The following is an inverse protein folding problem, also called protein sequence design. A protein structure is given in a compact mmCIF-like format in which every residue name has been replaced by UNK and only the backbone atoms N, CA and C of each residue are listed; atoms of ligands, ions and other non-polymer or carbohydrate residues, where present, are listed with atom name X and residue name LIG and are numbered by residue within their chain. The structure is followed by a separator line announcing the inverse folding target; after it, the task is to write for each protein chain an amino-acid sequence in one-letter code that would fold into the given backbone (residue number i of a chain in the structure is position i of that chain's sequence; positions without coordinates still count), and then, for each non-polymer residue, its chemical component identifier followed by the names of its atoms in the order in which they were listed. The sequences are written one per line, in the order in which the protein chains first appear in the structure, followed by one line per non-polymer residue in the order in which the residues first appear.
data_IF_801250425684
#
_entry.id   IF_801250425684
#
_cell.length_a   1.000
_cell.length_b   1.000
_cell.length_c   1.000
_cell.angle_alpha   90.00
_cell.angle_beta   90.00
_cell.angle_gamma   90.00
#
_symmetry.space_group_name_H-M   'P 1'
#
loop_
_entity.id
_entity.type
_entity.pdbx_description
1 polymer ?
#
# COMPACT_ATOMS: atom_id res chain seq x y z
N UNK A 1 29.91 22.05 -0.99
CA UNK A 1 29.84 20.88 0.11
C UNK A 1 29.30 19.93 -0.74
N UNK A 2 29.22 18.11 -0.77
CA UNK A 2 28.67 17.36 -1.74
C UNK A 2 27.48 16.83 -0.72
N UNK A 3 26.38 17.63 -0.32
CA UNK A 3 25.45 17.02 0.20
C UNK A 3 24.01 16.32 -0.40
N UNK A 4 24.67 16.50 -2.09
CA UNK A 4 23.73 15.04 -3.18
C UNK A 4 23.84 13.55 -2.69
N UNK A 5 25.09 13.22 -2.12
CA UNK A 5 25.48 11.61 -2.56
C UNK A 5 24.59 10.94 -1.48
N UNK A 6 24.26 11.05 0.01
CA UNK A 6 23.71 11.03 1.21
C UNK A 6 22.71 10.94 1.25
N UNK A 7 21.88 11.24 0.41
CA UNK A 7 20.45 11.39 0.69
C UNK A 7 19.57 10.56 -0.62
N UNK A 8 20.74 10.54 -1.43
CA UNK A 8 20.45 9.25 -2.20
C UNK A 8 20.08 7.70 -1.63
N UNK A 9 21.05 7.69 -0.45
CA UNK A 9 20.83 6.10 0.61
C UNK A 9 19.89 6.45 1.26
N UNK A 10 18.97 7.35 1.48
CA UNK A 10 17.86 7.96 2.79
C UNK A 10 16.83 6.73 1.97
N UNK A 11 16.98 7.37 0.89
CA UNK A 11 15.52 6.78 -0.39
C UNK A 11 15.61 5.22 -0.26
N UNK A 12 16.64 4.95 -0.97
CA UNK A 12 16.70 3.68 -0.94
C UNK A 12 17.11 2.42 0.78
N UNK A 13 17.13 3.38 1.39
CA UNK A 13 16.89 2.85 2.57
C UNK A 13 15.67 2.52 3.00
N UNK A 14 14.86 3.71 2.89
CA UNK A 14 13.12 3.40 3.09
C UNK A 14 12.72 2.44 2.26
N UNK A 15 13.17 2.30 1.37
CA UNK A 15 12.64 1.13 0.38
C UNK A 15 12.63 -0.37 0.41
N UNK A 16 14.04 -0.50 0.85
CA UNK A 16 14.43 -1.79 1.25
C UNK A 16 14.53 -2.12 2.67
N UNK A 17 13.70 -0.83 4.00
CA UNK A 17 13.21 -1.48 5.15
C UNK A 17 11.58 -1.71 5.09
N UNK A 18 10.95 -1.13 3.97
CA UNK A 18 9.40 -1.53 3.66
C UNK A 18 9.46 -2.82 3.10
N UNK A 19 10.57 -3.03 2.29
CA UNK A 19 10.50 -4.61 1.39
C UNK A 19 11.02 -5.29 2.57
N UNK A 20 11.97 -5.53 3.90
CA UNK A 20 12.33 -6.07 4.94
C UNK A 20 10.95 -6.35 6.05
N UNK A 21 10.62 -5.30 6.24
CA UNK A 21 9.26 -5.47 7.49
C UNK A 21 7.73 -6.38 6.49
N UNK A 22 7.86 -6.17 5.23
CA UNK A 22 6.76 -6.72 4.96
C UNK A 22 7.10 -8.12 4.51
N UNK A 23 8.56 -8.91 4.05
CA UNK A 23 8.74 -9.80 3.81
C UNK A 23 8.99 -10.19 5.42
N UNK A 24 9.18 -10.03 6.67
CA UNK A 24 9.15 -10.20 8.26
C UNK A 24 7.66 -10.75 8.19
N UNK A 25 6.44 -9.66 8.18
CA UNK A 25 5.31 -10.08 8.60
C UNK A 25 4.84 -10.75 7.76
N UNK A 26 4.78 -10.81 6.32
CA UNK A 26 3.73 -11.14 5.02
C UNK A 26 4.71 -12.64 4.33
N UNK A 27 5.61 -12.68 4.54
CA UNK A 27 6.55 -13.88 4.25
C UNK A 27 7.16 -12.63 2.89
N UNK A 28 8.36 -13.72 2.04
CA UNK A 28 8.73 -13.42 1.06
C UNK A 28 8.23 -13.52 -0.11
N UNK A 29 7.19 -14.25 -0.59
CA UNK A 29 6.24 -14.29 -1.64
C UNK A 29 5.32 -13.22 -1.89
N UNK A 30 4.52 -13.61 -0.69
CA UNK A 30 3.99 -12.15 -0.55
C UNK A 30 3.93 -11.15 -0.88
N UNK A 31 5.24 -10.60 -0.08
CA UNK A 31 6.02 -9.12 -0.48
C UNK A 31 5.99 -9.16 -2.08
N UNK A 32 6.81 -10.29 -2.57
CA UNK A 32 6.99 -10.55 -4.04
C UNK A 32 5.98 -9.81 -4.71
N UNK A 33 4.98 -10.42 -4.57
CA UNK A 33 3.77 -10.49 -5.34
C UNK A 33 2.52 -8.88 -5.06
N UNK A 34 3.67 -9.02 -3.94
CA UNK A 34 2.53 -7.55 -3.43
C UNK A 34 3.42 -5.68 -4.31
N UNK A 35 4.36 -6.02 -4.16
CA UNK A 35 4.97 -5.14 -5.05
C UNK A 35 5.00 -5.29 -6.66
N UNK A 36 5.25 -6.56 -7.15
CA UNK A 36 5.12 -6.42 -8.58
C UNK A 36 3.51 -6.52 -8.65
N UNK A 37 2.16 -6.30 -8.17
CA UNK A 37 0.80 -5.88 -8.33
C UNK A 37 0.53 -4.35 -8.08
N UNK A 38 1.42 -3.57 -6.60
CA UNK A 38 1.80 -2.38 -6.92
C UNK A 38 2.09 -1.68 -7.74
N UNK A 39 3.46 -1.54 -8.31
CA UNK A 39 4.14 -1.44 -9.56
C UNK A 39 3.28 -1.10 -10.68
N UNK A 40 2.83 -2.95 -10.99
CA UNK A 40 2.11 -2.81 -12.27
C UNK A 40 0.66 -1.35 -12.52
N UNK A 41 -0.02 -1.60 -11.06
CA UNK A 41 -1.16 -0.81 -10.76
C UNK A 41 -1.06 0.67 -10.92
N UNK A 42 0.14 1.06 -9.87
CA UNK A 42 0.76 2.52 -10.21
C UNK A 42 1.15 2.61 -11.50
N UNK A 43 1.12 2.21 -12.44
CA UNK A 43 2.18 2.37 -13.70
C UNK A 43 1.89 3.85 -14.39
N UNK A 44 0.68 4.27 -14.40
CA UNK A 44 0.15 5.40 -14.90
C UNK A 44 0.42 6.42 -14.10
N UNK A 45 0.43 6.95 -13.08
CA UNK A 45 0.76 7.57 -11.84
C UNK A 45 2.38 8.10 -11.73
N UNK A 46 3.26 6.81 -12.18
CA UNK A 46 4.64 7.03 -12.46
C UNK A 46 4.99 7.28 -13.38
N UNK A 47 4.25 7.18 -14.67
CA UNK A 47 4.35 7.69 -15.61
C UNK A 47 4.73 9.22 -15.46
N UNK A 48 3.06 9.62 -15.04
CA UNK A 48 3.43 11.04 -15.10
C UNK A 48 4.38 11.78 -14.44
N UNK A 49 4.99 11.08 -13.40
CA UNK A 49 6.06 11.74 -12.40
C UNK A 49 7.05 12.10 -13.81
N UNK A 50 7.10 13.36 -13.80
CA UNK A 50 8.07 13.78 -14.65
C UNK A 50 9.31 14.41 -14.18
N UNK A 51 9.38 14.45 -12.86
CA UNK A 51 10.85 14.75 -12.79
C UNK A 51 11.87 13.63 -12.57
N UNK A 52 12.79 14.45 -12.64
CA UNK A 52 14.77 14.06 -12.79
C UNK A 52 14.80 13.34 -11.38
N UNK A 53 14.29 13.88 -10.26
CA UNK A 53 14.34 13.64 -9.02
C UNK A 53 13.02 13.99 -7.83
N UNK A 54 12.03 12.86 -8.48
CA UNK A 54 10.69 12.69 -7.33
C UNK A 54 11.16 12.70 -5.78
N UNK A 55 10.65 13.44 -4.99
CA UNK A 55 10.71 12.90 -3.28
C UNK A 55 9.74 11.97 -3.09
N UNK A 56 10.13 11.07 -1.91
CA UNK A 56 9.92 10.06 -1.49
C UNK A 56 7.74 10.40 -1.58
N UNK A 57 7.29 11.53 -1.04
CA UNK A 57 6.16 11.61 -0.88
C UNK A 57 5.61 12.21 -1.83
N UNK A 58 6.30 12.55 -3.13
CA UNK A 58 5.89 12.70 -4.92
C UNK A 58 5.51 11.41 -5.54
N UNK A 59 6.72 10.26 -4.75
CA UNK A 59 6.48 8.74 -5.23
C UNK A 59 4.80 8.04 -4.69
N UNK A 60 5.38 8.81 -3.64
CA UNK A 60 4.02 8.14 -3.08
C UNK A 60 2.79 8.70 -3.45
N UNK A 61 2.38 9.99 -3.48
CA UNK A 61 1.36 10.22 -4.26
C UNK A 61 0.78 9.56 -5.56
N UNK A 62 1.96 9.87 -6.80
CA UNK A 62 2.23 9.25 -8.00
C UNK A 62 1.21 8.12 -7.91
N UNK A 63 2.08 7.04 -7.28
CA UNK A 63 1.26 5.32 -7.08
C UNK A 63 0.14 5.47 -6.57
N UNK A 64 -0.38 6.02 -5.67
CA UNK A 64 -1.54 5.82 -4.93
C UNK A 64 -2.57 6.51 -6.31
N UNK A 65 -2.32 7.42 -7.01
CA UNK A 65 -3.03 8.38 -8.10
C UNK A 65 -3.32 7.35 -9.27
N UNK A 66 -1.70 6.35 -9.40
CA UNK A 66 -2.00 4.95 -11.00
C UNK A 66 -2.91 4.16 -10.60
N UNK A 67 -2.45 3.71 -8.56
CA UNK A 67 -3.71 2.53 -8.22
C UNK A 67 -5.52 2.98 -8.27
N UNK A 68 -5.31 3.98 -8.17
CA UNK A 68 -6.72 4.32 -7.87
C UNK A 68 -7.43 4.31 -9.22
N UNK A 69 -6.86 4.99 -10.30
CA UNK A 69 -7.18 5.40 -11.52
C UNK A 69 -7.62 4.02 -12.46
N UNK A 70 -6.18 2.92 -12.01
CA UNK A 70 -5.98 1.81 -12.97
C UNK A 70 -7.40 0.64 -12.12
N UNK A 71 -7.30 0.62 -10.75
CA UNK A 71 -8.32 0.07 -10.21
C UNK A 71 -10.16 1.05 -10.73
N UNK A 72 -10.22 2.11 -10.56
CA UNK A 72 -11.27 2.28 -11.21
C UNK A 72 -12.09 2.22 -12.34
N UNK A 73 -10.49 2.23 -13.56
CA UNK A 73 -10.57 1.63 -15.11
C UNK A 73 -11.37 0.05 -14.92
N UNK A 74 -10.32 -0.69 -13.71
CA UNK A 74 -10.80 -1.97 -13.76
C UNK A 74 -12.02 -2.50 -13.23
N UNK A 75 -12.56 -2.02 -12.56
CA UNK A 75 -14.19 -1.77 -11.98
C UNK A 75 -14.93 -1.75 -12.79
N UNK A 76 -15.06 -0.39 -13.71
CA UNK A 76 -15.84 -0.11 -14.70
C UNK A 76 -16.11 -1.38 -16.45
N UNK A 77 -14.58 -1.75 -16.19
CA UNK A 77 -14.36 -2.70 -17.59
C UNK A 77 -15.07 -3.97 -17.00
N UNK A 78 -14.47 -4.54 -15.46
CA UNK A 78 -15.09 -5.48 -15.04
C UNK A 78 -16.61 -5.51 -14.90
N UNK A 79 -17.39 -4.62 -14.51
CA UNK A 79 -18.90 -3.95 -14.31
C UNK A 79 -20.01 -4.85 -16.11
N UNK A 80 -19.00 -4.45 -16.87
CA UNK A 80 -19.65 -4.55 -18.54
C UNK A 80 -19.15 -5.58 -19.06
N UNK A 81 -17.98 -6.21 -18.65
CA UNK A 81 -17.58 -7.79 -19.15
C UNK A 81 -18.34 -9.18 -17.96
N UNK A 82 -18.61 -8.65 -16.94
CA UNK A 82 -18.87 -9.64 -16.19
C UNK A 82 -17.76 -10.55 -15.54
N UNK A 83 -16.70 -9.74 -16.18
CA UNK A 83 -15.31 -10.79 -15.72
C UNK A 83 -14.31 -9.67 -15.55
N UNK A 84 -13.59 -9.97 -14.72
CA UNK A 84 -12.03 -9.14 -14.57
C UNK A 84 -11.13 -9.94 -14.49
N UNK A 85 -10.29 -10.47 -15.34
CA UNK A 85 -9.20 -11.38 -15.30
C UNK A 85 -8.11 -10.62 -14.98
N UNK A 86 -7.22 -11.51 -14.70
CA UNK A 86 -5.57 -10.57 -14.37
C UNK A 86 -4.98 -9.57 -15.36
N UNK A 87 -5.36 -10.28 -16.72
CA UNK A 87 -4.24 -9.88 -18.02
C UNK A 87 -4.94 -9.08 -18.56
N UNK A 88 -6.54 -8.28 -17.82
CA UNK A 88 -7.52 -7.03 -19.01
C UNK A 88 -7.10 -6.35 -17.71
N UNK A 89 -6.90 -6.55 -16.14
CA UNK A 89 -6.46 -4.80 -15.16
C UNK A 89 -4.82 -4.61 -16.00
N UNK A 90 -3.93 -5.58 -15.90
CA UNK A 90 -2.96 -5.23 -16.65
C UNK A 90 -2.82 -4.19 -17.91
N UNK A 91 -3.51 -5.09 -18.77
CA UNK A 91 -3.72 -4.20 -19.53
C UNK A 91 -4.31 -3.23 -19.71
N UNK A 92 -5.43 -3.03 -18.85
CA UNK A 92 -6.18 -1.39 -18.94
C UNK A 92 -4.88 -0.88 -17.87
N UNK A 93 -3.85 -1.19 -16.99
CA UNK A 93 -2.83 -0.16 -16.51
C UNK A 93 -1.87 0.43 -17.57
N UNK A 94 -1.34 -0.64 -18.53
CA UNK A 94 -0.62 -0.62 -19.62
C UNK A 94 -1.09 0.39 -20.59
N UNK A 95 -2.62 0.40 -20.74
CA UNK A 95 -3.36 1.87 -21.45
C UNK A 95 -3.28 3.20 -21.04
N UNK A 96 -3.52 3.35 -19.30
CA UNK A 96 -3.30 4.28 -18.60
C UNK A 96 -2.14 4.66 -18.69
N UNK A 97 -1.10 3.92 -18.87
CA UNK A 97 0.16 4.37 -18.92
C UNK A 97 0.16 4.99 -20.05
N UNK A 98 0.79 4.28 -21.13
CA UNK A 98 0.35 5.02 -22.61
C UNK A 98 0.17 6.82 -22.74
N UNK A 99 -1.39 6.63 -22.03
CA UNK A 99 -2.59 7.94 -22.23
C UNK A 99 -1.75 8.82 -20.89
N UNK A 100 -1.40 8.38 -19.99
CA UNK A 100 -0.22 9.21 -19.38
C UNK A 100 1.01 9.78 -19.64
N UNK A 101 1.55 8.72 -20.52
CA UNK A 101 2.65 9.40 -21.35
C UNK A 101 2.71 10.05 -22.25
N UNK A 102 1.71 10.38 -22.94
CA UNK A 102 1.10 10.89 -24.48
C UNK A 102 0.84 12.52 -23.93
N UNK A 103 0.09 12.65 -22.56
CA UNK A 103 -0.48 13.86 -21.27
C UNK A 103 1.05 14.41 -21.23
N UNK A 104 1.83 13.98 -20.73
CA UNK A 104 3.09 14.33 -20.20
C UNK A 104 4.04 14.73 -20.94
N UNK A 105 3.40 14.39 -22.64
CA UNK A 105 4.67 14.84 -23.29
C UNK A 105 4.01 16.44 -24.27
N UNK A 106 3.16 16.45 -23.90
CA UNK A 106 2.35 17.63 -24.51
C UNK A 106 2.41 18.76 -23.31
N UNK A 107 2.35 18.85 -21.62
CA UNK A 107 2.46 19.33 -20.98
C UNK A 107 4.00 19.55 -20.39
N UNK A 108 3.98 20.87 -20.64
CA UNK A 108 5.42 21.48 -20.15
C UNK A 108 5.18 21.75 -19.14
N UNK A 109 4.86 20.50 -17.70
CA UNK A 109 4.66 20.39 -16.24
C UNK A 109 5.78 21.51 -15.54
N UNK A 110 5.64 22.92 -15.57
CA UNK A 110 7.12 23.79 -14.42
C UNK A 110 7.17 22.92 -13.45
N UNK A 111 8.51 22.22 -13.32
CA UNK A 111 9.18 21.79 -12.44
C UNK A 111 8.52 23.16 -10.95
N UNK A 112 7.80 22.78 -10.16
CA UNK A 112 7.65 23.07 -8.96
C UNK A 112 9.02 23.16 -8.16
N UNK A 113 9.30 22.94 -7.12
CA UNK A 113 10.71 22.98 -6.63
C UNK A 113 10.73 21.73 -6.04
N UNK A 114 12.05 20.81 -6.01
CA UNK A 114 11.79 19.75 -5.10
C UNK A 114 11.66 20.59 -3.74
N UNK A 115 10.89 19.66 -3.03
CA UNK A 115 10.60 19.37 -1.24
C UNK A 115 12.67 18.86 -0.71
N UNK A 116 13.05 20.48 -0.20
CA UNK A 116 14.41 19.47 0.34
C UNK A 116 14.35 18.41 0.94
N UNK A 117 15.23 17.31 0.49
CA UNK A 117 14.99 15.49 1.10
C UNK A 117 15.69 16.01 2.39
N UNK A 118 15.01 15.50 3.36
CA UNK A 118 14.71 15.29 5.05
C UNK A 118 15.05 13.87 5.61
N UNK A 119 15.84 13.82 6.56
CA UNK A 119 15.45 12.81 7.20
C UNK A 119 14.08 12.38 7.99
N UNK A 120 13.45 13.60 8.25
CA UNK A 120 11.91 13.33 8.39
C UNK A 120 11.00 12.65 7.53
N UNK A 121 11.33 12.80 6.36
CA UNK A 121 10.87 11.45 5.25
C UNK A 121 11.25 9.99 5.41
N UNK A 122 12.10 10.01 6.37
CA UNK A 122 12.33 8.26 6.25
C UNK A 122 11.69 7.77 7.99
N UNK A 123 11.83 8.80 8.64
CA UNK A 123 11.32 8.56 10.66
C UNK A 123 10.08 8.62 10.19
N UNK A 124 9.10 9.23 9.41
CA UNK A 124 7.37 9.25 9.45
C UNK A 124 6.81 7.96 9.61
N UNK A 125 7.45 7.15 7.93
CA UNK A 125 6.62 5.84 7.06
C UNK A 125 7.64 5.04 8.04
N UNK A 126 8.84 4.93 9.03
CA UNK A 126 9.28 4.25 9.60
C UNK A 126 8.51 4.04 11.30
N UNK A 127 7.83 4.89 11.60
CA UNK A 127 7.25 4.73 12.98
C UNK A 127 5.28 4.09 12.57
N UNK A 128 5.23 4.86 11.84
CA UNK A 128 3.79 4.08 10.79
C UNK A 128 4.11 2.76 10.61
N UNK A 129 5.38 2.68 9.98
CA UNK A 129 5.12 1.02 9.51
C UNK A 129 5.77 -0.06 11.32
N UNK A 130 6.27 0.64 11.95
CA UNK A 130 6.21 -0.13 13.21
C UNK A 130 4.81 -0.03 13.93
N UNK A 131 4.28 1.00 13.73
CA UNK A 131 2.98 0.94 14.45
C UNK A 131 2.02 -0.06 14.10
N UNK A 132 2.10 -0.37 12.52
CA UNK A 132 1.64 -1.04 11.84
C UNK A 132 2.10 -2.69 11.99
N UNK A 133 3.09 -2.57 11.72
CA UNK A 133 4.07 -4.14 11.94
C UNK A 133 3.99 -4.62 13.23
N UNK A 134 4.54 -4.26 14.13
CA UNK A 134 5.03 -4.79 15.45
C UNK A 134 3.66 -5.65 15.80
N UNK A 135 2.41 -5.19 16.23
CA UNK A 135 1.52 -6.00 16.77
C UNK A 135 1.09 -7.22 15.62
N UNK A 136 1.33 -7.25 14.57
CA UNK A 136 1.63 -7.94 13.57
C UNK A 136 1.99 -9.19 13.40
N UNK A 137 3.26 -8.92 13.91
CA UNK A 137 4.45 -9.70 14.25
C UNK A 137 4.37 -11.73 14.62
N UNK A 138 3.16 -11.82 15.15
CA UNK A 138 2.68 -13.22 15.65
C UNK A 138 1.43 -13.59 15.20
N UNK A 139 0.77 -12.69 13.86
CA UNK A 139 -0.46 -12.93 13.84
C UNK A 139 -0.41 -14.35 12.93
N UNK A 140 -0.98 -15.07 13.27
CA UNK A 140 -1.52 -16.48 12.48
C UNK A 140 -0.79 -17.51 12.93
N UNK A 141 0.43 -17.06 14.08
CA UNK A 141 1.68 -18.01 14.75
C UNK A 141 0.62 -19.24 15.76
N UNK A 142 1.15 -20.50 15.87
CA UNK A 142 0.80 -20.86 16.75
C UNK A 142 1.29 -21.02 18.17
N UNK A 143 0.43 -21.22 18.37
CA UNK A 143 1.34 -20.63 20.29
C UNK A 143 0.39 -21.70 21.38
N UNK A 144 0.80 -22.49 22.04
CA UNK A 144 -0.09 -23.33 23.04
C UNK A 144 -1.48 -24.25 22.20
N UNK A 145 -1.03 -25.04 21.02
CA UNK A 145 -2.43 -24.91 20.62
C UNK A 145 -3.16 -24.35 19.50
N UNK A 146 -3.35 -23.56 19.94
CA UNK A 146 -3.83 -21.79 18.92
C UNK A 146 -3.01 -21.15 18.33
N UNK A 147 -3.81 -20.44 17.42
CA UNK A 147 -3.40 -19.37 16.85
C UNK A 147 -3.27 -17.95 17.46
N UNK A 148 -2.22 -17.22 17.37
CA UNK A 148 -2.00 -16.08 18.16
C UNK A 148 -3.01 -15.50 16.94
N UNK A 149 -3.78 -14.16 17.37
CA UNK A 149 -4.95 -13.32 16.46
C UNK A 149 -4.74 -11.98 17.57
N UNK A 150 -4.43 -10.71 17.30
CA UNK A 150 -4.63 -9.75 18.02
C UNK A 150 -6.05 -9.30 18.02
N UNK A 151 -6.31 -9.04 19.25
CA UNK A 151 -7.91 -8.31 19.39
C UNK A 151 -8.51 -7.35 18.12
N UNK A 152 -7.67 -7.07 17.21
CA UNK A 152 -8.04 -5.96 15.80
C UNK A 152 -8.19 -7.56 14.61
N UNK A 153 -8.08 -8.93 15.11
CA UNK A 153 -8.54 -9.29 13.71
C UNK A 153 -9.84 -10.55 14.60
N UNK A 154 -10.60 -9.40 14.23
CA UNK A 154 -12.05 -9.66 14.80
C UNK A 154 -12.69 -10.16 13.42
N UNK A 155 -14.31 -10.11 13.51
CA UNK A 155 -14.94 -10.35 12.50
C UNK A 155 -14.54 -9.91 11.06
N UNK A 156 -14.23 -8.18 11.41
CA UNK A 156 -13.82 -7.84 9.94
C UNK A 156 -12.36 -8.29 8.94
N UNK A 157 -11.61 -8.63 9.71
CA UNK A 157 -10.26 -8.75 9.63
C UNK A 157 -10.62 -10.44 8.34
N UNK A 158 -11.44 -11.40 8.96
CA UNK A 158 -11.58 -12.65 8.36
C UNK A 158 -12.63 -12.33 7.19
N UNK A 159 -13.62 -11.59 7.60
CA UNK A 159 -14.60 -11.07 6.22
C UNK A 159 -13.24 -9.92 4.90
N UNK A 160 -12.58 -9.24 5.51
CA UNK A 160 -11.19 -8.45 4.35
C UNK A 160 -10.88 -10.44 3.74
N UNK A 161 -10.18 -11.20 4.36
CA UNK A 161 -9.18 -12.20 3.97
C UNK A 161 -10.72 -13.08 2.98
N UNK A 162 -11.72 -13.27 3.49
CA UNK A 162 -12.86 -13.87 2.48
C UNK A 162 -12.71 -13.08 1.31
N UNK A 163 -13.60 -11.97 1.37
CA UNK A 163 -13.56 -11.33 0.29
C UNK A 163 -12.15 -11.18 -1.00
N UNK A 164 -11.03 -10.90 0.12
CA UNK A 164 -9.89 -11.11 -1.34
C UNK A 164 -9.31 -12.40 -1.76
N UNK A 165 -9.94 -13.62 -1.49
CA UNK A 165 -9.93 -14.79 -1.88
C UNK A 165 -11.29 -14.97 -2.70
N UNK A 166 -12.47 -14.52 -2.69
CA UNK A 166 -13.59 -14.64 -3.51
C UNK A 166 -13.63 -13.45 -4.77
N UNK A 167 -12.66 -11.93 -4.83
CA UNK A 167 -12.63 -11.40 -5.36
C UNK A 167 -11.47 -12.05 -6.17
N UNK A 168 -10.07 -13.01 -5.93
CA UNK A 168 -9.52 -13.85 -6.61
C UNK A 168 -9.31 -14.31 -7.32
N UNK A 169 -11.02 -15.23 -7.49
CA UNK A 169 -11.54 -16.49 -7.97
C UNK A 169 -11.87 -15.65 -9.76
N UNK A 170 -12.41 -14.13 -9.76
CA UNK A 170 -12.59 -13.70 -10.83
C UNK A 170 -13.80 -13.54 -11.89
N UNK A 171 -14.90 -13.80 -11.32
CA UNK A 171 -16.38 -13.78 -11.36
C UNK A 171 -16.59 -12.20 -11.09
N UNK A 172 -17.48 -11.88 -11.92
CA UNK A 172 -17.51 -9.58 -11.68
C UNK A 172 -19.06 -9.71 -11.77
N UNK A 173 -19.89 -9.02 -10.97
CA UNK A 173 -19.44 -8.78 -9.75
C UNK A 173 -19.17 -9.71 -8.88
N UNK A 174 -18.28 -9.99 -7.62
CA UNK A 174 -17.87 -10.47 -6.91
C UNK A 174 -19.61 -11.32 -5.90
N UNK A 175 -19.44 -12.26 -5.82
CA UNK A 175 -20.41 -12.94 -5.07
C UNK A 175 -20.40 -12.69 -3.41
N UNK A 176 -21.01 -13.22 -3.00
CA UNK A 176 -21.00 -12.59 -1.06
C UNK A 176 -20.84 -14.11 -0.29
N UNK A 177 -19.23 -14.05 0.08
CA UNK A 177 -19.28 -15.35 0.57
C UNK A 177 -19.86 -15.56 2.01
N UNK A 178 -21.05 -14.99 2.29
CA UNK A 178 -21.53 -14.95 3.72
C UNK A 178 -23.14 -15.00 3.23
N UNK A 179 -23.57 -14.74 2.05
CA UNK A 179 -24.81 -14.79 1.62
C UNK A 179 -25.09 -15.68 0.07
N UNK A 180 -25.24 -16.90 -0.18
CA UNK A 180 -25.04 -17.73 -0.91
C UNK A 180 -26.08 -17.08 -1.92
N UNK A 181 -26.06 -17.15 -3.19
CA UNK A 181 -26.03 -16.83 -4.45
C UNK A 181 -26.71 -15.33 -4.32
N UNK A 182 -26.03 -14.18 -3.78
CA UNK A 182 -25.92 -12.62 -3.45
C UNK A 182 -24.69 -12.07 -4.39
N UNK A 183 -25.20 -10.90 -4.76
CA UNK A 183 -24.18 -10.10 -4.93
C UNK A 183 -23.72 -9.55 -3.64
N UNK A 184 -21.77 -9.61 -3.53
CA UNK A 184 -21.14 -8.38 -2.95
C UNK A 184 -21.36 -7.15 -3.26
N UNK A 185 -22.44 -6.55 -2.24
CA UNK A 185 -22.93 -4.89 -2.90
C UNK A 185 -22.50 -3.87 -2.21
N UNK A 186 -20.98 -4.08 -1.52
CA UNK A 186 -20.46 -2.66 -0.15
C UNK A 186 -18.70 -3.35 -0.12
N UNK A 187 -18.57 -2.20 -0.17
CA UNK A 187 -17.16 -1.58 -0.09
C UNK A 187 -15.97 -3.55 -0.64
N UNK A 188 -16.21 -3.62 -1.59
CA UNK A 188 -15.00 -4.78 -1.95
C UNK A 188 -14.40 -4.30 -2.80
N UNK A 189 -14.44 -2.58 -3.39
CA UNK A 189 -12.99 -2.62 -3.99
C UNK A 189 -11.59 -2.85 -3.63
N UNK A 190 -11.22 -2.15 -2.81
CA UNK A 190 -10.25 -1.98 -2.05
C UNK A 190 -9.77 -3.50 -1.13
N UNK A 191 -10.45 -4.83 -1.75
CA UNK A 191 -9.89 -6.16 -1.56
C UNK A 191 -9.66 -6.23 -3.02
N UNK A 192 -9.26 -5.47 -4.50
CA UNK A 192 -8.80 -5.91 -5.24
C UNK A 192 -7.35 -6.06 -5.31
N UNK A 193 -6.44 -5.54 -4.65
CA UNK A 193 -5.17 -5.25 -4.61
C UNK A 193 -4.74 -6.70 -3.71
N UNK A 194 -5.47 -7.10 -2.62
CA UNK A 194 -4.59 -8.64 -2.33
C UNK A 194 -5.32 -9.36 -2.81
N UNK A 195 -6.63 -9.23 -3.54
CA UNK A 195 -6.96 -10.06 -4.64
C UNK A 195 -6.17 -10.56 -5.52
N UNK A 196 -5.84 -9.61 -6.19
CA UNK A 196 -4.48 -9.74 -7.60
C UNK A 196 -3.80 -10.13 -6.88
N UNK A 197 -2.68 -10.39 -5.68
CA UNK A 197 -1.57 -11.02 -5.20
C UNK A 197 -2.00 -12.11 -5.16
N UNK A 198 -2.76 -12.54 -4.30
CA UNK A 198 -3.24 -14.01 -4.52
C UNK A 198 -3.43 -14.44 -5.76
N UNK A 199 -4.35 -13.91 -7.12
CA UNK A 199 -4.35 -14.45 -8.16
C UNK A 199 -2.97 -14.59 -8.56
N UNK A 200 -1.82 -13.64 -9.14
CA UNK A 200 -0.75 -13.62 -9.40
C UNK A 200 -0.05 -14.55 -8.92
N UNK A 201 0.02 -14.55 -7.54
CA UNK A 201 0.96 -16.38 -6.92
C UNK A 201 -0.14 -17.66 -7.07
N UNK A 202 -0.93 -17.50 -8.36
CA UNK A 202 -1.18 -19.11 -8.21
C UNK A 202 -2.11 -19.37 -7.24
N UNK A 203 -2.53 -18.33 -6.72
CA UNK A 203 -3.07 -19.10 -4.66
C UNK A 203 -2.08 -19.64 -3.75
N UNK A 204 -0.40 -19.54 -4.17
CA UNK A 204 0.61 -19.96 -3.37
C UNK A 204 0.28 -18.96 -2.05
N UNK A 205 -0.04 -17.92 -2.31
CA UNK A 205 -0.17 -16.60 -1.04
C UNK A 205 -1.73 -16.92 -0.61
N UNK A 206 -1.66 -17.12 0.61
CA UNK A 206 -2.44 -16.92 1.70
C UNK A 206 -3.48 -15.56 1.62
N UNK A 207 -4.74 -15.40 1.96
CA UNK A 207 -5.38 -14.26 1.90
C UNK A 207 -5.01 -13.65 2.78
N UNK A 208 -4.38 -14.07 3.81
CA UNK A 208 -3.65 -13.45 5.36
C UNK A 208 -2.60 -12.72 4.84
N UNK A 209 -1.63 -13.32 3.79
CA UNK A 209 -0.48 -12.63 3.79
C UNK A 209 -0.15 -11.88 2.86
N UNK A 210 -1.21 -12.43 2.23
CA UNK A 210 -1.99 -10.97 0.72
C UNK A 210 -2.48 -9.74 1.48
N UNK A 211 -3.35 -9.50 2.25
CA UNK A 211 -3.22 -8.82 3.34
C UNK A 211 -2.45 -7.95 3.73
N UNK A 212 -1.55 -8.53 4.74
CA UNK A 212 -0.86 -8.20 5.49
C UNK A 212 0.18 -7.12 4.61
N UNK A 213 1.06 -7.75 3.52
CA UNK A 213 1.67 -7.37 2.27
C UNK A 213 1.59 -5.93 1.84
N UNK A 214 -0.29 -5.72 1.40
CA UNK A 214 -0.81 -4.81 0.78
C UNK A 214 -0.90 -3.61 1.46
N UNK A 215 -1.20 -3.87 2.95
CA UNK A 215 -1.22 -2.96 3.84
C UNK A 215 -0.59 -2.12 4.58
N UNK A 216 0.55 -3.30 4.67
CA UNK A 216 1.67 -2.65 4.80
C UNK A 216 2.56 -1.37 4.19
N UNK A 217 2.07 -1.36 2.55
CA UNK A 217 2.68 -0.87 1.58
C UNK A 217 1.78 0.06 1.16
N UNK A 218 0.29 0.17 1.81
CA UNK A 218 -0.79 0.90 1.64
C UNK A 218 -0.51 1.90 2.70
N UNK A 219 0.10 1.49 4.55
CA UNK A 219 0.42 2.80 5.34
C UNK A 219 1.34 3.17 4.84
N UNK A 220 2.87 2.47 4.76
CA UNK A 220 4.40 3.03 4.22
C UNK A 220 3.64 4.38 3.08
N UNK A 221 3.18 4.07 2.17
CA UNK A 221 2.33 5.18 1.36
C UNK A 221 1.81 6.52 1.52
N UNK A 222 0.59 5.59 2.26
CA UNK A 222 -0.09 6.79 2.97
C UNK A 222 0.68 7.67 4.07
N UNK A 223 1.80 7.41 4.92
CA UNK A 223 2.69 8.03 5.66
C UNK A 223 3.53 8.84 4.98
N UNK A 224 3.71 8.48 4.24
CA UNK A 224 4.77 9.91 3.13
C UNK A 224 3.76 10.45 2.59
N UNK A 225 2.73 10.21 1.91
CA UNK A 225 1.95 11.06 1.85
C UNK A 225 1.20 12.28 2.71
N UNK A 226 1.04 11.83 3.91
CA UNK A 226 0.52 12.66 5.02
C UNK A 226 1.55 13.77 5.00
N UNK A 227 2.64 13.02 5.21
CA UNK A 227 4.06 14.20 5.45
C UNK A 227 4.53 15.10 4.28
N UNK A 228 4.41 14.69 3.13
CA UNK A 228 4.05 15.34 2.64
C UNK A 228 3.09 16.94 2.22
N UNK A 229 2.21 16.47 2.56
CA UNK A 229 0.63 17.12 2.86
C UNK A 229 1.14 18.22 4.12
N UNK A 230 1.75 17.65 4.99
CA UNK A 230 1.59 18.15 6.18
C UNK A 230 3.00 19.25 6.13
N UNK A 231 3.94 19.11 5.48
CA UNK A 231 5.38 19.50 5.08
C UNK A 231 4.74 20.85 4.15
N UNK A 232 3.84 20.90 3.23
CA UNK A 232 3.39 21.75 2.30
C UNK A 232 2.52 23.17 3.28
N UNK A 233 1.86 22.32 4.31
CA UNK A 233 1.19 23.17 5.39
C UNK A 233 2.05 24.06 6.13
N UNK A 234 2.63 23.28 6.79
CA UNK A 234 3.72 23.76 7.91
C UNK A 234 4.62 24.45 7.41
N UNK A 235 5.16 24.40 6.48
CA UNK A 235 6.63 24.77 5.86
C UNK A 235 7.94 24.43 6.63
N UNK A 236 7.65 23.07 7.53
CA UNK A 236 8.60 22.96 8.08
C UNK A 236 8.71 21.09 8.51
N UNK A 237 10.09 20.49 8.21
CA UNK A 237 9.83 18.80 8.00
C UNK A 237 9.00 18.30 9.34
N UNK A 238 10.12 18.79 10.60
CA UNK A 238 9.95 18.69 11.73
C UNK A 238 8.50 18.80 12.33
N UNK A 239 8.08 19.66 12.19
CA UNK A 239 6.47 19.88 12.56
C UNK A 239 5.62 19.16 11.74
N UNK A 240 5.98 18.96 10.54
CA UNK A 240 4.93 18.03 9.89
C UNK A 240 5.28 16.16 10.20
N UNK A 241 6.48 16.00 10.73
CA UNK A 241 6.65 14.65 11.11
C UNK A 241 5.96 14.63 12.53
N UNK A 242 6.08 15.33 13.55
CA UNK A 242 5.73 15.67 14.34
C UNK A 242 3.73 15.29 14.14
N UNK A 243 3.49 16.50 13.52
CA UNK A 243 1.55 16.13 13.05
C UNK A 243 1.29 14.89 12.79
N UNK A 244 2.35 14.17 11.66
CA UNK A 244 1.75 12.93 11.19
C UNK A 244 1.95 12.01 12.46
N UNK A 245 2.73 11.81 13.13
CA UNK A 245 3.47 11.25 14.26
C UNK A 245 1.90 10.92 15.25
N UNK A 246 1.74 12.20 15.74
CA UNK A 246 0.99 11.96 16.57
C UNK A 246 -0.37 11.91 16.17
N UNK A 247 -0.68 11.99 14.96
CA UNK A 247 -2.09 11.59 14.54
C UNK A 247 -2.04 9.86 14.47
N UNK A 248 -1.23 9.33 14.06
CA UNK A 248 -0.95 8.19 13.92
C UNK A 248 -0.80 7.01 15.36
N UNK A 249 -0.08 8.18 16.10
CA UNK A 249 -0.19 7.21 18.02
C UNK A 249 -2.01 7.30 18.29
N UNK A 250 -2.65 8.91 17.74
CA UNK A 250 -3.62 9.26 18.67
C UNK A 250 -4.68 7.88 17.68
N UNK A 251 -4.97 7.26 16.93
CA UNK A 251 -5.36 6.60 16.15
C UNK A 251 -5.21 4.75 16.98
N UNK A 252 -4.30 4.54 17.24
CA UNK A 252 -4.42 3.06 17.59
C UNK A 252 -3.25 3.36 19.07
N UNK A 253 -3.97 3.24 20.13
CA UNK A 253 -4.11 2.97 21.55
C UNK A 253 -3.16 2.00 21.68
N UNK A 254 -3.70 1.08 20.75
CA UNK A 254 -3.34 -0.60 21.29
C UNK A 254 -1.80 -0.73 20.76
N UNK A 255 -1.34 -0.10 19.51
CA UNK A 255 0.11 -0.01 18.85
C UNK A 255 1.00 0.34 19.77
N UNK A 256 0.22 1.98 20.53
CA UNK A 256 1.51 2.70 21.14
C UNK A 256 1.55 1.47 22.66
N UNK A 257 0.50 1.03 23.09
CA UNK A 257 0.41 -0.32 24.07
C UNK A 257 1.95 -0.79 23.75
N UNK A 258 1.88 -1.57 22.58
CA UNK A 258 2.70 -2.73 21.76
C UNK A 258 4.43 -2.29 22.09
N UNK A 259 4.49 -1.03 21.61
CA UNK A 259 5.81 -0.21 21.64
C UNK A 259 6.14 -0.54 22.95
N UNK A 260 5.25 0.13 23.79
CA UNK A 260 5.77 0.04 25.12
C UNK A 260 5.85 -1.45 25.76
N UNK A 261 5.23 -2.10 25.86
CA UNK A 261 5.35 -3.52 26.02
C UNK A 261 6.73 -3.87 25.71
N UNK A 262 7.01 -3.68 24.16
CA UNK A 262 8.08 -4.53 23.44
C UNK A 262 9.70 -3.87 24.23
N UNK A 263 9.67 -2.69 24.95
CA UNK A 263 10.38 -1.75 25.49
C UNK A 263 11.24 -2.76 27.06
N UNK A 264 10.53 -3.28 27.24
CA UNK A 264 9.90 -3.96 28.88
C UNK A 264 10.59 -5.15 29.29
N UNK A 265 10.62 -6.20 27.62
CA UNK A 265 10.79 -7.53 27.65
C UNK A 265 12.65 -7.73 27.16
#
# INVERSE_FOLDING_TARGET
MKQGSFVRSADWGFLALLILASCVIAGVSATLYAWLTWLLLALPGLVLLHRSRPTLAQWALASLSGIAVTLLASILVGLILGELPLLLMAAIAAVLALAANWIRRREAICAESALPETLWELVVPLIALSLAALPLYQVGSEFAGAHHFHAFFNADYFKHIAHSEELARGEFPPLNPFAAGQGLHYYWAFYLLPATVIRLSGFDVSGVDALLAVGLLQTGTLGLLAFGLCYRLSGGAKSAAVAVILTLLSLSWDGLAALLDWGIA
#
